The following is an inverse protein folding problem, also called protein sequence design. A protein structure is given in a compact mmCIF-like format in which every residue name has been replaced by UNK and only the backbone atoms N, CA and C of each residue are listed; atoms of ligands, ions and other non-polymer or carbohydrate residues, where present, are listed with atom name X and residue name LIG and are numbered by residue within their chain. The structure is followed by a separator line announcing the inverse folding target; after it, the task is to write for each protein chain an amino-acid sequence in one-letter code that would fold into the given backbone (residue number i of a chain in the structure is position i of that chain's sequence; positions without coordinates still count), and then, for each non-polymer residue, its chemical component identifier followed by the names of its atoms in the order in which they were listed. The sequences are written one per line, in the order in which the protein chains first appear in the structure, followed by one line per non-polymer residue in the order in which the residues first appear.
data_IF_506517726745
#
_entry.id   IF_506517726745
#
_cell.length_a   1.000
_cell.length_b   1.000
_cell.length_c   1.000
_cell.angle_alpha   90.00
_cell.angle_beta   90.00
_cell.angle_gamma   90.00
#
_symmetry.space_group_name_H-M   'P 1'
#
loop_
_entity.id
_entity.type
_entity.pdbx_description
1 polymer ?
#
# COMPACT_ATOMS: atom_id res chain seq x y z
N UNK A 1 -69.07 52.64 -16.45
CA UNK A 1 -68.83 51.59 -15.78
C UNK A 1 -68.87 50.27 -16.51
N UNK A 2 -67.72 49.70 -16.72
CA UNK A 2 -67.43 48.68 -17.43
C UNK A 2 -66.04 47.55 -16.82
N UNK A 3 -66.87 46.56 -16.05
CA UNK A 3 -65.26 45.90 -15.84
C UNK A 3 -65.00 45.13 -16.82
N UNK A 4 -63.53 45.22 -16.57
CA UNK A 4 -62.77 44.60 -17.38
C UNK A 4 -61.97 43.27 -16.85
N UNK A 5 -62.45 41.98 -17.16
CA UNK A 5 -61.94 40.56 -16.32
C UNK A 5 -60.91 40.28 -17.17
N UNK A 6 -59.89 39.78 -15.87
CA UNK A 6 -58.36 39.53 -16.26
C UNK A 6 -58.56 37.51 -16.34
N UNK A 7 -58.05 37.16 -17.40
CA UNK A 7 -58.43 35.74 -17.65
C UNK A 7 -56.91 35.28 -17.19
N UNK A 8 -56.47 34.85 -15.97
CA UNK A 8 -55.16 34.34 -15.56
C UNK A 8 -55.18 32.70 -16.49
N UNK A 9 -54.32 33.14 -17.44
CA UNK A 9 -54.10 31.61 -18.22
C UNK A 9 -52.82 30.65 -16.86
N UNK A 10 -53.58 29.41 -16.34
CA UNK A 10 -52.58 28.65 -15.39
C UNK A 10 -51.71 27.52 -16.41
N UNK A 11 -50.53 27.80 -16.50
CA UNK A 11 -49.42 27.11 -17.10
C UNK A 11 -49.22 26.25 -15.89
N UNK A 12 -49.60 24.99 -15.93
CA UNK A 12 -49.33 23.40 -15.30
C UNK A 12 -47.81 22.95 -15.70
N UNK A 13 -47.13 23.50 -15.15
CA UNK A 13 -45.34 23.10 -15.06
C UNK A 13 -45.40 22.07 -14.59
N UNK A 14 -45.59 20.53 -15.54
CA UNK A 14 -45.50 19.52 -14.81
C UNK A 14 -43.86 18.85 -14.30
N UNK A 15 -43.74 19.15 -13.47
CA UNK A 15 -42.14 19.16 -12.76
C UNK A 15 -41.60 17.35 -13.21
N UNK A 16 -41.07 16.85 -14.08
CA UNK A 16 -40.66 15.69 -13.94
C UNK A 16 -39.44 15.68 -12.64
N UNK A 17 -39.96 14.89 -11.77
CA UNK A 17 -38.48 14.50 -11.15
C UNK A 17 -37.89 13.49 -11.92
N UNK A 18 -36.69 13.68 -12.51
CA UNK A 18 -35.99 12.88 -12.76
C UNK A 18 -35.57 12.26 -11.35
N UNK A 19 -35.41 11.24 -11.25
CA UNK A 19 -34.69 10.49 -9.97
C UNK A 19 -33.08 10.68 -9.93
N UNK A 20 -32.34 11.40 -9.99
CA UNK A 20 -30.82 11.88 -9.47
C UNK A 20 -30.54 10.57 -9.05
N UNK A 21 -30.26 9.15 -9.96
CA UNK A 21 -29.31 7.75 -9.71
C UNK A 21 -28.41 8.99 -8.69
N UNK A 22 -28.22 8.36 -7.19
CA UNK A 22 -26.93 8.86 -6.75
C UNK A 22 -26.00 7.09 -7.06
N UNK A 23 -25.33 7.84 -8.24
CA UNK A 23 -24.25 6.51 -8.32
C UNK A 23 -23.08 6.65 -6.98
N UNK A 24 -23.02 6.17 -6.82
CA UNK A 24 -22.14 5.23 -5.79
C UNK A 24 -20.85 5.68 -6.45
N UNK A 25 -19.84 6.33 -5.89
CA UNK A 25 -18.61 6.91 -6.06
C UNK A 25 -17.64 6.01 -5.02
N UNK A 26 -17.88 4.97 -5.63
CA UNK A 26 -16.42 3.57 -5.45
C UNK A 26 -16.10 2.73 -6.50
N UNK A 27 -16.31 3.27 -7.40
CA UNK A 27 -16.60 2.06 -8.58
C UNK A 27 -14.91 1.28 -8.39
N UNK A 28 -14.48 0.33 -8.78
CA UNK A 28 -12.96 -0.25 -8.79
C UNK A 28 -12.03 0.56 -9.74
N UNK A 29 -12.67 1.47 -10.80
CA UNK A 29 -12.00 2.40 -11.88
C UNK A 29 -11.25 3.36 -11.04
N UNK A 30 -11.93 4.45 -9.98
CA UNK A 30 -11.99 5.30 -8.81
C UNK A 30 -10.82 4.69 -7.91
N UNK A 31 -10.91 3.99 -7.29
CA UNK A 31 -9.76 2.56 -6.88
C UNK A 31 -8.89 2.95 -7.79
N UNK A 32 -8.56 2.15 -8.88
CA UNK A 32 -7.24 2.45 -9.90
C UNK A 32 -6.56 3.53 -10.05
N UNK A 33 -7.72 4.75 -9.98
CA UNK A 33 -7.10 6.12 -10.46
C UNK A 33 -6.27 6.25 -9.47
N UNK A 34 -7.00 6.30 -7.89
CA UNK A 34 -6.75 6.78 -6.58
C UNK A 34 -5.41 6.22 -6.23
N UNK A 35 -4.81 4.91 -6.28
CA UNK A 35 -3.98 4.10 -6.54
C UNK A 35 -2.84 4.84 -7.33
N UNK A 36 -3.14 4.88 -8.60
CA UNK A 36 -2.30 5.57 -9.57
C UNK A 36 -1.64 6.94 -9.24
N UNK A 37 -2.39 7.91 -8.52
CA UNK A 37 -2.54 9.14 -8.29
C UNK A 37 -1.45 8.98 -7.19
N UNK A 38 -1.48 8.03 -6.48
CA UNK A 38 -0.75 8.07 -5.13
C UNK A 38 0.94 7.33 -5.50
N UNK A 39 0.92 6.66 -6.21
CA UNK A 39 2.06 6.18 -6.84
C UNK A 39 3.16 7.43 -8.13
N UNK A 40 2.03 8.39 -8.44
CA UNK A 40 2.69 9.52 -9.15
C UNK A 40 2.83 10.75 -7.74
N UNK A 41 2.37 10.49 -6.67
CA UNK A 41 2.49 12.12 -5.76
C UNK A 41 3.81 11.80 -4.95
N UNK A 42 5.03 12.47 -5.91
CA UNK A 42 6.22 12.70 -4.86
C UNK A 42 6.32 13.90 -3.64
N UNK A 43 5.25 14.07 -3.21
CA UNK A 43 5.40 14.95 -2.31
C UNK A 43 6.16 14.20 -1.03
N UNK A 44 6.74 15.23 0.06
CA UNK A 44 8.17 15.13 0.38
C UNK A 44 7.52 15.14 2.53
N UNK A 45 6.40 15.56 2.29
CA UNK A 45 5.43 14.99 3.73
C UNK A 45 4.04 15.28 3.68
N UNK A 46 3.20 14.35 4.51
CA UNK A 46 1.87 14.54 4.25
C UNK A 46 1.05 15.81 5.28
N UNK A 47 0.64 16.41 4.67
CA UNK A 47 -0.19 17.62 4.99
C UNK A 47 0.85 18.62 5.91
N UNK A 48 0.65 19.45 6.78
CA UNK A 48 1.40 20.75 7.07
C UNK A 48 2.37 20.69 7.99
N UNK A 49 1.68 19.47 9.08
CA UNK A 49 2.55 19.15 10.03
C UNK A 49 3.46 18.33 10.05
N UNK A 50 3.96 17.96 8.57
CA UNK A 50 5.41 17.39 8.48
C UNK A 50 5.67 16.03 8.38
N UNK A 51 4.25 15.06 8.46
CA UNK A 51 4.16 14.03 8.36
C UNK A 51 4.63 12.60 7.30
N UNK A 52 5.06 11.41 8.09
CA UNK A 52 6.19 10.66 7.13
C UNK A 52 4.77 10.26 5.79
N UNK A 53 5.81 10.44 4.82
CA UNK A 53 4.96 10.01 3.01
C UNK A 53 4.15 8.63 3.16
N UNK A 54 4.06 8.11 3.74
CA UNK A 54 4.00 6.54 3.83
C UNK A 54 2.15 6.99 4.54
N UNK A 55 1.84 7.97 5.09
CA UNK A 55 0.82 7.59 5.53
C UNK A 55 -0.46 8.06 4.48
N UNK A 56 -0.07 8.97 3.46
CA UNK A 56 -1.06 9.24 2.36
C UNK A 56 -0.34 9.16 1.25
N UNK A 57 0.89 9.25 0.52
CA UNK A 57 1.76 8.77 -1.04
C UNK A 57 2.00 7.34 -0.74
N UNK A 58 2.18 7.04 -2.38
CA UNK A 58 2.67 5.72 -2.54
C UNK A 58 1.38 5.20 -2.43
N UNK A 59 1.83 3.82 -2.52
CA UNK A 59 1.20 2.39 -2.76
C UNK A 59 2.04 1.04 -1.22
N UNK A 60 1.29 0.82 -0.43
CA UNK A 60 1.64 -0.15 0.30
C UNK A 60 0.81 -1.65 -0.24
N UNK A 61 1.97 -2.56 -0.70
CA UNK A 61 0.89 -3.53 -1.31
C UNK A 61 1.78 -4.84 -0.43
N UNK A 62 1.33 -6.02 -0.63
CA UNK A 62 1.72 -7.18 0.18
C UNK A 62 1.50 -8.23 -0.35
N UNK A 63 2.62 -9.04 -0.98
CA UNK A 63 2.07 -9.95 -1.98
C UNK A 63 1.53 -11.14 -0.86
N UNK A 64 0.79 -12.31 -1.42
CA UNK A 64 0.15 -13.40 -0.23
C UNK A 64 0.31 -14.68 -1.20
N UNK A 65 0.03 -15.86 -0.94
CA UNK A 65 -0.45 -16.96 -1.31
C UNK A 65 -2.17 -17.78 -1.09
N UNK A 66 -3.32 -17.13 -1.83
CA UNK A 66 -4.42 -17.83 -1.17
C UNK A 66 -4.63 -19.20 -1.24
N UNK A 67 -5.26 -19.60 0.31
CA UNK A 67 -5.64 -20.80 0.75
C UNK A 67 -7.11 -21.01 1.25
N UNK A 68 -7.40 -22.33 1.54
CA UNK A 68 -8.38 -22.84 2.08
C UNK A 68 -8.41 -22.82 4.18
N UNK A 69 -6.76 -22.48 3.98
CA UNK A 69 -6.70 -22.98 5.71
C UNK A 69 -6.37 -21.66 6.32
N UNK A 70 -6.51 -20.41 5.71
CA UNK A 70 -6.37 -19.03 6.44
C UNK A 70 -6.44 -18.33 5.28
N UNK A 71 -6.68 -17.31 6.12
CA UNK A 71 -7.10 -15.75 5.25
C UNK A 71 -5.75 -14.60 4.88
N UNK A 72 -6.11 -14.73 3.33
CA UNK A 72 -4.48 -13.83 3.06
C UNK A 72 -4.14 -12.39 3.76
N UNK A 73 -4.98 -12.11 4.70
CA UNK A 73 -5.09 -11.07 5.80
C UNK A 73 -4.55 -11.15 7.01
N UNK A 74 -4.37 -12.45 7.39
CA UNK A 74 -4.31 -12.55 8.51
C UNK A 74 -2.84 -12.74 8.68
N UNK A 75 -1.99 -11.67 9.38
CA UNK A 75 -0.40 -12.25 9.85
C UNK A 75 0.01 -14.05 9.95
N UNK A 76 1.18 -14.29 9.32
CA UNK A 76 1.49 -15.53 9.22
C UNK A 76 1.77 -16.15 10.61
N UNK A 77 1.81 -17.66 11.42
CA UNK A 77 2.84 -17.79 12.54
C UNK A 77 4.27 -16.94 12.57
N UNK A 78 5.24 -17.10 11.49
CA UNK A 78 6.38 -16.18 11.38
C UNK A 78 6.11 -14.72 11.61
N UNK A 79 5.14 -14.22 10.96
CA UNK A 79 4.98 -12.79 11.15
C UNK A 79 4.93 -12.34 13.01
N UNK A 80 3.30 -13.50 13.30
CA UNK A 80 3.50 -13.12 14.74
C UNK A 80 4.21 -13.57 15.65
N UNK A 81 5.41 -14.36 15.51
CA UNK A 81 6.39 -14.60 16.18
C UNK A 81 7.78 -13.12 16.15
N UNK A 82 7.56 -13.07 14.86
CA UNK A 82 8.31 -11.75 14.59
C UNK A 82 7.86 -10.52 15.02
N UNK A 83 6.47 -10.58 15.20
CA UNK A 83 5.92 -9.24 15.28
C UNK A 83 5.90 -8.48 14.09
N UNK A 84 5.86 -8.61 13.10
CA UNK A 84 5.68 -7.61 12.19
C UNK A 84 5.43 -8.59 10.95
N UNK A 85 4.89 -7.51 9.99
CA UNK A 85 4.31 -7.89 8.33
C UNK A 85 4.91 -7.10 7.41
N UNK A 86 5.61 -7.68 6.48
CA UNK A 86 6.33 -7.45 5.45
C UNK A 86 5.33 -7.14 3.98
N UNK A 87 5.59 -5.58 3.56
CA UNK A 87 5.27 -4.82 2.67
C UNK A 87 6.26 -4.66 1.56
N UNK A 88 6.02 -3.87 0.42
CA UNK A 88 6.59 -3.13 -0.34
C UNK A 88 5.98 -1.84 -0.64
N UNK A 89 7.04 -0.82 -0.78
CA UNK A 89 6.37 0.64 -1.00
C UNK A 89 6.63 1.08 -2.67
N UNK A 90 5.33 0.87 -3.05
CA UNK A 90 6.07 1.97 -5.00
C UNK A 90 4.89 3.00 -4.72
N UNK A 91 6.33 4.31 -5.17
CA UNK A 91 6.00 5.55 -6.14
C UNK A 91 6.72 5.58 -7.17
N UNK A 92 6.52 6.39 -7.60
CA UNK A 92 7.37 6.77 -9.02
C UNK A 92 8.89 6.99 -9.17
N UNK A 93 9.35 7.47 -8.14
CA UNK A 93 11.06 7.33 -7.74
C UNK A 93 11.47 6.44 -7.35
N UNK A 94 10.54 5.54 -6.44
CA UNK A 94 11.25 4.28 -5.88
C UNK A 94 10.96 3.17 -6.82
N UNK A 95 11.93 3.05 -7.70
CA UNK A 95 12.05 2.16 -8.83
C UNK A 95 12.40 1.09 -8.70
N UNK A 96 11.73 0.16 -8.50
CA UNK A 96 11.23 -1.58 -8.26
C UNK A 96 10.61 -2.38 -9.32
N UNK A 97 10.65 -3.40 -9.78
CA UNK A 97 10.40 -4.11 -10.59
C UNK A 97 9.41 -5.33 -10.59
N UNK A 98 9.97 -5.91 -9.54
CA UNK A 98 9.21 -6.95 -8.67
C UNK A 98 9.06 -6.78 -7.19
N UNK A 99 7.93 -8.00 -6.69
CA UNK A 99 7.96 -8.12 -5.22
C UNK A 99 8.48 -9.96 -4.86
N UNK A 100 9.07 -9.66 -3.87
CA UNK A 100 9.69 -10.28 -3.31
C UNK A 100 9.20 -11.68 -3.52
N UNK A 101 9.96 -13.19 -3.37
CA UNK A 101 9.64 -14.43 -3.85
C UNK A 101 8.50 -14.40 -5.25
N UNK A 102 8.39 -13.60 -5.89
CA UNK A 102 7.53 -13.26 -7.48
C UNK A 102 6.12 -13.95 -6.69
N UNK A 103 5.61 -13.52 -5.62
CA UNK A 103 4.32 -13.05 -5.64
C UNK A 103 3.23 -13.02 -6.55
N UNK A 104 2.40 -13.33 -6.96
CA UNK A 104 1.03 -13.00 -8.53
C UNK A 104 0.26 -12.12 -8.13
N UNK A 105 -0.27 -12.24 -6.56
CA UNK A 105 -1.10 -11.78 -6.37
C UNK A 105 -1.02 -11.35 -4.31
N UNK A 106 -1.81 -10.70 -3.99
CA UNK A 106 -1.77 -9.87 -2.51
C UNK A 106 -3.08 -9.29 -2.72
N UNK A 107 -2.74 -7.99 -1.65
CA UNK A 107 -3.73 -7.10 -1.33
C UNK A 107 -2.96 -5.65 -0.85
N UNK A 108 -3.87 -4.10 -1.14
CA UNK A 108 -3.06 -3.20 -1.45
C UNK A 108 -3.50 -2.34 0.11
N UNK A 109 -2.89 -1.80 0.62
CA UNK A 109 -3.48 -0.79 1.97
C UNK A 109 -3.65 0.57 1.46
N UNK A 110 -4.96 1.13 1.89
CA UNK A 110 -5.10 2.54 1.73
C UNK A 110 -4.24 3.47 2.26
N UNK A 111 -4.20 4.46 2.41
CA UNK A 111 -3.50 5.56 2.78
C UNK A 111 -4.30 5.95 4.04
N UNK A 112 -3.20 5.67 5.28
CA UNK A 112 -3.62 5.51 6.89
C UNK A 112 -4.66 6.71 7.37
N UNK A 113 -4.17 8.12 6.52
CA UNK A 113 -4.93 9.10 6.58
C UNK A 113 -6.30 9.64 5.92
N UNK A 114 -6.59 8.52 4.73
CA UNK A 114 -7.61 8.40 4.39
C UNK A 114 -8.65 7.38 4.75
N UNK A 115 -7.82 6.70 5.72
CA UNK A 115 -8.68 4.86 5.98
C UNK A 115 -9.73 4.97 6.69
N UNK A 116 -10.86 5.26 6.11
CA UNK A 116 -12.10 5.35 7.65
C UNK A 116 -13.39 3.85 6.86
N UNK A 117 -13.82 3.01 7.37
CA UNK A 117 -15.01 2.25 7.63
C UNK A 117 -16.21 3.20 7.21
N UNK A 118 -17.62 2.38 7.04
CA UNK A 118 -18.54 2.31 6.83
C UNK A 118 -19.37 3.11 7.19
N UNK A 119 -19.09 3.31 8.60
CA UNK A 119 -19.19 4.30 9.32
C UNK A 119 -18.84 5.43 9.84
N UNK A 120 -17.86 5.99 9.06
CA UNK A 120 -17.05 7.01 9.32
C UNK A 120 -15.86 6.70 10.66
N UNK A 121 -16.01 5.65 11.21
CA UNK A 121 -14.68 5.34 12.23
C UNK A 121 -12.97 5.31 11.15
N UNK A 122 -12.27 5.79 11.71
CA UNK A 122 -10.71 5.05 11.21
C UNK A 122 -10.87 3.82 11.12
N UNK A 123 -10.23 2.99 10.38
CA UNK A 123 -9.53 1.93 10.32
C UNK A 123 -8.07 1.70 10.98
N UNK A 124 -7.65 0.43 11.69
CA UNK A 124 -6.52 0.68 12.24
C UNK A 124 -5.41 0.82 11.13
N UNK A 125 -4.44 1.65 11.78
CA UNK A 125 -2.79 2.23 11.18
C UNK A 125 -1.87 1.47 11.81
N UNK A 126 -1.69 0.22 11.51
CA UNK A 126 -0.12 -0.39 11.93
C UNK A 126 0.98 0.30 11.27
N UNK A 127 1.52 0.05 12.81
CA UNK A 127 2.82 1.10 13.30
C UNK A 127 3.89 0.34 12.01
N UNK A 128 4.65 1.44 11.15
CA UNK A 128 5.57 1.13 9.98
C UNK A 128 6.95 1.72 11.06
N UNK A 129 7.44 0.00 10.99
CA UNK A 129 8.43 0.24 11.99
C UNK A 129 10.16 0.66 10.98
N UNK A 130 10.11 0.00 10.16
CA UNK A 130 11.37 -0.19 9.23
C UNK A 130 11.46 -0.19 7.93
N UNK A 131 12.48 0.61 7.15
CA UNK A 131 12.14 0.43 5.72
C UNK A 131 13.47 -0.12 5.05
N UNK A 132 13.78 -1.35 4.38
CA UNK A 132 15.13 -1.28 4.17
C UNK A 132 14.44 -1.19 2.02
N UNK A 133 16.31 -0.43 1.82
CA UNK A 133 16.24 0.35 0.20
C UNK A 133 16.10 -1.63 -0.92
N UNK A 134 16.61 -2.69 -0.06
CA UNK A 134 16.40 -3.70 -0.93
C UNK A 134 15.90 -4.47 0.53
N UNK A 135 15.10 -5.66 -0.14
CA UNK A 135 14.86 -6.98 0.34
C UNK A 135 15.92 -6.95 1.79
N UNK A 136 15.51 -7.41 3.07
CA UNK A 136 15.95 -7.08 4.11
C UNK A 136 16.06 -8.51 4.74
N UNK A 137 15.40 -9.40 3.74
CA UNK A 137 15.19 -10.60 4.69
C UNK A 137 15.15 -11.01 6.13
N UNK A 138 14.10 -10.62 6.76
CA UNK A 138 13.91 -10.03 8.13
C UNK A 138 13.00 -10.99 8.76
N UNK A 139 12.88 -12.22 8.56
CA UNK A 139 12.81 -13.67 9.08
C UNK A 139 13.94 -13.70 9.64
N UNK A 140 14.92 -13.64 9.32
CA UNK A 140 16.37 -13.99 9.92
C UNK A 140 16.98 -12.78 10.75
N UNK A 141 16.14 -11.42 10.87
CA UNK A 141 16.70 -10.64 11.87
C UNK A 141 15.62 -10.21 13.16
N UNK A 142 16.51 -9.71 14.19
CA UNK A 142 16.06 -9.70 15.65
C UNK A 142 15.24 -8.47 15.52
N UNK A 143 14.86 -7.62 16.60
CA UNK A 143 14.00 -6.35 16.67
C UNK A 143 12.84 -5.97 15.66
N UNK A 144 11.49 -7.69 15.74
CA UNK A 144 10.53 -7.35 15.02
C UNK A 144 10.74 -7.33 13.50
N UNK A 145 12.00 -7.75 12.61
CA UNK A 145 12.79 -7.95 11.51
C UNK A 145 13.34 -6.85 11.26
N UNK A 146 13.35 -5.65 12.10
CA UNK A 146 14.39 -4.34 11.86
C UNK A 146 15.67 -3.93 12.50
N UNK A 147 16.20 -5.09 13.16
CA UNK A 147 17.38 -5.28 13.97
C UNK A 147 18.21 -5.87 13.09
N UNK A 148 19.21 -6.44 13.58
CA UNK A 148 20.20 -6.97 13.00
C UNK A 148 20.40 -8.54 12.49
N UNK A 149 20.58 -8.99 11.37
CA UNK A 149 20.70 -9.85 10.05
C UNK A 149 21.39 -11.03 11.39
N UNK A 150 20.76 -12.36 11.76
CA UNK A 150 21.96 -13.40 12.15
C UNK A 150 23.16 -13.83 11.68
N UNK A 151 24.33 -13.61 12.25
CA UNK A 151 26.17 -13.67 11.95
C UNK A 151 26.64 -12.10 11.50
N UNK A 152 25.25 -10.94 11.58
CA UNK A 152 25.73 -9.68 10.89
C UNK A 152 25.38 -8.60 11.89
N UNK A 153 26.81 -9.04 12.65
CA UNK A 153 26.37 -8.29 14.16
C UNK A 153 25.97 -6.16 13.68
N UNK A 154 26.49 -6.04 12.87
CA UNK A 154 26.56 -4.16 12.26
C UNK A 154 25.43 -4.10 11.03
N UNK A 155 24.27 -5.13 10.97
CA UNK A 155 23.11 -5.09 10.16
C UNK A 155 21.90 -4.20 10.67
N UNK A 156 21.95 -3.82 11.44
CA UNK A 156 20.57 -3.20 12.51
C UNK A 156 19.86 -2.35 12.01
N UNK A 157 19.64 -1.07 13.04
CA UNK A 157 19.29 0.09 12.46
C UNK A 157 20.44 1.13 11.94
N UNK A 158 20.27 1.84 11.00
CA UNK A 158 21.06 2.83 10.26
C UNK A 158 21.89 4.14 11.17
N UNK A 159 20.20 4.51 11.80
CA UNK A 159 20.87 5.14 12.89
C UNK A 159 21.52 5.28 14.12
N UNK A 160 21.62 3.84 14.66
CA UNK A 160 22.27 3.53 15.26
C UNK A 160 23.84 3.07 15.19
N UNK A 161 24.10 3.03 13.60
CA UNK A 161 25.32 3.66 13.24
C UNK A 161 25.67 4.76 12.67
N UNK A 162 25.04 6.25 12.81
CA UNK A 162 25.24 7.53 12.46
C UNK A 162 24.63 7.06 10.79
N UNK A 163 24.31 6.57 10.43
CA UNK A 163 23.46 6.19 8.87
C UNK A 163 22.64 6.95 8.77
N UNK A 164 22.00 8.02 8.44
CA UNK A 164 20.85 8.97 8.59
C UNK A 164 20.56 9.53 7.11
N UNK A 165 21.77 9.34 6.00
CA UNK A 165 21.29 9.76 4.85
C UNK A 165 21.26 8.54 3.70
N UNK A 166 20.59 9.21 2.26
CA UNK A 166 21.31 8.38 1.41
C UNK A 166 22.23 7.83 1.02
N UNK A 167 23.37 8.70 0.62
CA UNK A 167 24.16 8.63 0.41
C UNK A 167 25.54 8.13 1.11
N UNK A 168 25.10 8.11 2.63
CA UNK A 168 26.13 7.46 3.70
C UNK A 168 25.43 5.98 3.27
N UNK A 169 24.18 5.15 2.97
CA UNK A 169 23.71 4.30 3.12
C UNK A 169 24.51 3.96 1.86
N UNK A 170 24.43 4.52 0.79
CA UNK A 170 24.82 3.77 -0.65
C UNK A 170 26.18 3.83 -0.33
N UNK A 171 27.01 4.70 0.02
CA UNK A 171 28.43 4.35 0.71
C UNK A 171 29.00 3.07 1.54
N UNK A 172 28.21 3.14 2.27
CA UNK A 172 28.01 1.59 3.61
C UNK A 172 27.83 0.33 2.75
N UNK A 173 26.96 0.30 1.89
CA UNK A 173 26.29 -0.52 0.99
C UNK A 173 27.88 -0.99 -0.19
N UNK A 174 28.23 -0.18 -0.72
CA UNK A 174 29.05 -0.28 -1.77
C UNK A 174 30.37 -0.46 -0.81
N UNK A 175 31.04 0.17 -0.09
CA UNK A 175 32.12 0.21 0.57
C UNK A 175 32.95 -0.45 2.00
N UNK A 176 31.75 -0.50 2.39
CA UNK A 176 31.83 -1.23 3.60
C UNK A 176 31.40 -2.93 3.30
N UNK A 177 30.01 -2.77 3.08
CA UNK A 177 29.31 -3.91 3.53
C UNK A 177 29.80 -4.90 1.53
N UNK A 178 30.21 -4.23 0.72
CA UNK A 178 30.70 -4.66 -0.45
C UNK A 178 29.30 -5.35 -1.02
N UNK A 179 28.47 -4.59 -1.48
CA UNK A 179 26.97 -5.43 -1.39
C UNK A 179 26.25 -6.66 -1.35
N UNK A 180 26.86 -6.87 0.10
CA UNK A 180 26.14 -7.75 0.71
C UNK A 180 25.04 -7.61 1.38
N UNK A 181 23.94 -7.90 0.92
CA UNK A 181 21.90 -7.52 1.19
C UNK A 181 21.96 -7.62 2.53
N UNK A 182 22.49 -9.28 3.33
CA UNK A 182 22.19 -9.12 4.95
C UNK A 182 22.83 -8.11 5.85
N UNK A 183 24.34 -7.54 5.38
CA UNK A 183 24.89 -6.84 5.59
C UNK A 183 24.23 -5.70 5.98
N UNK A 184 23.79 -4.95 5.03
CA UNK A 184 22.52 -3.85 4.60
C UNK A 184 22.23 -3.38 6.06
N UNK A 185 22.27 -2.01 6.95
CA UNK A 185 20.92 -1.27 7.93
C UNK A 185 19.78 -0.89 7.12
N UNK A 186 18.84 -1.31 8.44
CA UNK A 186 17.48 -1.16 7.97
C UNK A 186 17.26 0.50 8.48
N UNK A 187 16.30 1.41 7.64
CA UNK A 187 16.27 2.52 8.83
C UNK A 187 15.24 2.57 9.44
N UNK A 188 15.12 3.16 10.26
CA UNK A 188 14.15 2.72 11.49
C UNK A 188 13.65 4.39 11.45
N UNK A 189 11.41 4.19 11.18
CA UNK A 189 10.40 4.65 10.97
C UNK A 189 9.45 5.47 12.09
N UNK A 190 10.16 4.87 13.14
CA UNK A 190 9.18 4.81 14.20
C UNK A 190 9.37 6.13 15.24
N UNK A 191 10.60 6.90 15.13
CA UNK A 191 10.68 8.02 16.42
C UNK A 191 10.31 9.32 15.86
N UNK A 192 11.01 10.41 16.41
CA UNK A 192 11.34 11.63 16.03
C UNK A 192 11.91 11.61 14.39
N UNK A 193 11.43 12.19 13.46
CA UNK A 193 11.72 13.10 12.28
C UNK A 193 11.83 11.88 11.19
N UNK A 194 10.96 10.54 11.81
CA UNK A 194 10.62 9.20 10.85
C UNK A 194 9.86 9.38 9.47
N UNK A 195 10.08 11.47 9.03
CA UNK A 195 9.56 11.70 8.30
C UNK A 195 10.85 11.71 7.24
N UNK A 196 11.36 12.55 7.83
CA UNK A 196 12.80 13.23 7.18
C UNK A 196 13.67 11.63 7.03
N UNK A 197 13.96 10.45 7.55
CA UNK A 197 14.26 10.01 7.59
C UNK A 197 14.10 8.48 6.47
N UNK A 198 12.16 8.24 6.58
CA UNK A 198 12.12 7.73 5.40
C UNK A 198 11.99 8.30 3.85
N UNK A 199 12.09 9.43 3.39
CA UNK A 199 12.64 10.16 2.66
C UNK A 199 14.08 9.76 2.37
N UNK A 200 14.62 10.04 3.49
CA UNK A 200 16.34 9.62 2.90
C UNK A 200 16.52 7.98 2.44
N UNK A 201 15.29 7.05 2.98
CA UNK A 201 15.20 5.71 2.71
C UNK A 201 14.95 5.75 1.58
N UNK A 202 14.13 6.11 0.79
CA UNK A 202 13.60 6.24 -0.54
C UNK A 202 14.62 6.86 -1.57
N UNK A 203 15.15 7.58 -0.73
CA UNK A 203 15.66 8.49 -2.06
C UNK A 203 16.94 7.43 -2.32
N UNK A 204 17.56 6.23 -1.84
CA UNK A 204 18.35 5.36 -1.95
C UNK A 204 18.47 4.86 -3.23
N UNK A 205 17.36 4.28 -4.21
CA UNK A 205 17.13 4.17 -5.80
C UNK A 205 17.30 5.26 -6.49
N UNK A 206 17.80 5.90 -6.08
CA UNK A 206 17.81 7.32 -6.99
C UNK A 206 19.37 7.77 -7.65
N UNK A 207 20.05 6.96 -6.43
CA UNK A 207 22.01 7.16 -5.94
C UNK A 207 22.14 5.75 -6.73
N UNK A 208 21.78 4.22 -6.22
CA UNK A 208 22.21 3.48 -7.20
C UNK A 208 21.98 2.63 -7.50
N UNK A 209 21.83 1.49 -8.72
CA UNK A 209 20.93 0.69 -9.29
C UNK A 209 21.04 -0.18 -8.03
N UNK A 210 19.90 -0.54 -7.63
CA UNK A 210 20.04 -1.73 -6.36
C UNK A 210 19.03 -3.28 -6.98
N UNK A 211 18.82 -4.22 -6.50
CA UNK A 211 17.90 -5.39 -6.78
C UNK A 211 16.10 -4.57 -6.74
N UNK A 212 15.71 -5.89 -7.58
CA UNK A 212 14.23 -5.07 -7.83
C UNK A 212 13.27 -5.05 -6.66
N UNK A 213 13.29 -5.50 -5.53
CA UNK A 213 12.35 -4.79 -4.62
C UNK A 213 12.87 -4.51 -3.29
N UNK A 214 11.93 -3.86 -2.66
CA UNK A 214 12.60 -2.82 -1.25
C UNK A 214 11.18 -3.37 -0.02
N UNK A 215 11.71 -3.59 1.11
CA UNK A 215 10.91 -4.47 2.29
C UNK A 215 10.59 -3.42 3.64
N UNK A 216 9.13 -2.97 3.56
CA UNK A 216 8.86 -1.90 4.52
C UNK A 216 8.14 -3.12 5.96
N UNK A 217 8.39 -2.69 7.03
CA UNK A 217 7.82 -4.03 8.34
C UNK A 217 6.87 -2.79 8.89
N UNK A 218 5.48 -3.79 8.48
CA UNK A 218 4.47 -3.04 9.65
C UNK A 218 4.26 -3.73 10.82
N UNK A 219 3.85 -3.23 11.93
CA UNK A 219 3.50 -4.03 13.36
C UNK A 219 2.33 -5.22 12.92
N UNK A 220 2.53 -5.89 13.59
CA UNK A 220 1.77 -7.17 13.43
C UNK A 220 0.22 -6.78 13.94
N UNK A 221 -0.78 -6.92 13.94
CA UNK A 221 -1.99 -7.02 14.30
C UNK A 221 -2.86 -8.12 14.41
N UNK A 222 -3.90 -8.42 14.97
CA UNK A 222 -4.58 -9.13 15.10
C UNK A 222 -5.07 -10.12 14.68
N UNK A 223 -5.86 -11.24 14.23
CA UNK A 223 -5.70 -12.15 13.86
C UNK A 223 -7.52 -12.09 13.33
N UNK A 224 -8.02 -12.12 12.55
CA UNK A 224 -9.37 -12.40 12.23
C UNK A 224 -10.74 -11.18 11.86
N UNK A 225 -9.50 -10.01 11.81
CA UNK A 225 -10.19 -8.58 11.96
C UNK A 225 -10.22 -7.94 10.50
N UNK A 226 -10.85 -8.71 9.15
CA UNK A 226 -10.55 -7.78 7.99
C UNK A 226 -11.15 -6.94 7.50
N UNK A 227 -12.42 -6.48 8.59
CA UNK A 227 -12.94 -4.97 8.57
C UNK A 227 -11.97 -3.88 8.90
N UNK A 228 -11.59 -3.98 10.22
CA UNK A 228 -11.01 -3.08 10.99
C UNK A 228 -9.39 -2.81 9.98
N UNK A 229 -8.68 -3.24 8.93
CA UNK A 229 -7.89 -3.46 8.22
C UNK A 229 -8.22 -2.37 6.99
N UNK A 230 -6.96 -1.59 6.48
CA UNK A 230 -6.78 -0.63 5.37
C UNK A 230 -6.97 -1.50 4.01
N UNK A 231 -7.44 -2.46 4.19
CA UNK A 231 -7.37 -3.03 2.74
C UNK A 231 -8.51 -2.19 1.74
N UNK A 232 -7.92 -1.66 0.88
CA UNK A 232 -8.63 -1.05 -0.37
C UNK A 232 -8.75 -2.06 -1.61
N UNK A 233 -8.33 -2.89 -2.00
CA UNK A 233 -8.06 -3.24 -3.11
C UNK A 233 -7.53 -4.89 -3.22
N UNK A 234 -7.63 -5.92 -3.58
CA UNK A 234 -6.73 -7.09 -4.04
C UNK A 234 -6.37 -6.14 -5.05
N UNK A 235 -5.10 -7.70 -5.62
CA UNK A 235 -4.20 -7.28 -6.82
C UNK A 235 -3.89 -8.61 -7.46
N UNK A 236 -3.71 -8.89 -9.02
CA UNK A 236 -2.93 -9.34 -9.36
C UNK A 236 -1.50 -9.01 -10.32
N UNK A 237 -0.60 -9.81 -10.48
CA UNK A 237 0.28 -9.48 -11.67
C UNK A 237 0.53 -10.88 -12.14
N UNK A 238 1.02 -11.04 -13.23
CA UNK A 238 1.35 -12.10 -14.08
C UNK A 238 -0.49 -12.96 -14.27
N UNK A 239 0.31 -14.34 -14.19
CA UNK A 239 -0.85 -15.13 -13.94
C UNK A 239 -1.69 -15.50 -12.28
N UNK A 240 -1.05 -14.47 -11.40
CA UNK A 240 -2.20 -14.48 -10.28
C UNK A 240 -3.23 -14.13 -10.04
N UNK A 241 -4.32 -14.01 -11.42
CA UNK A 241 -5.81 -13.50 -11.45
C UNK A 241 -6.83 -14.74 -10.80
N UNK A 242 -6.42 -15.93 -10.41
CA UNK A 242 -7.40 -16.79 -9.67
C UNK A 242 -7.24 -16.51 -8.09
N UNK A 243 -5.80 -17.00 -7.85
CA UNK A 243 -5.48 -16.22 -6.66
C UNK A 243 -6.12 -15.02 -6.10
N UNK A 244 -6.07 -13.60 -6.54
CA UNK A 244 -6.44 -12.79 -6.18
C UNK A 244 -8.03 -13.16 -6.52
N UNK A 245 -8.84 -13.26 -7.08
CA UNK A 245 -10.29 -13.85 -6.91
C UNK A 245 -11.00 -14.53 -5.97
N UNK A 246 -10.14 -15.80 -5.47
CA UNK A 246 -10.29 -16.45 -4.50
C UNK A 246 -10.09 -15.34 -3.01
N UNK A 247 -9.14 -14.46 -2.71
CA UNK A 247 -9.05 -13.63 -1.65
C UNK A 247 -10.02 -12.85 -2.08
N UNK A 248 -10.71 -12.15 -2.83
CA UNK A 248 -11.73 -11.30 -3.22
C UNK A 248 -13.10 -11.51 -2.70
N UNK A 249 -12.98 -13.30 -3.08
CA UNK A 249 -13.93 -13.46 -2.87
C UNK A 249 -14.11 -14.54 -0.59
N UNK A 250 -12.92 -14.81 -0.53
CA UNK A 250 -12.82 -14.87 0.80
C UNK A 250 -13.29 -13.73 1.79
N UNK A 251 -13.21 -12.68 1.33
CA UNK A 251 -12.93 -11.14 2.13
C UNK A 251 -14.66 -10.51 1.93
N UNK A 252 -15.22 -11.17 0.73
CA UNK A 252 -16.74 -10.86 0.66
C UNK A 252 -17.90 -11.57 1.41
N UNK A 253 -17.18 -12.76 1.42
CA UNK A 253 -17.64 -14.31 2.41
C UNK A 253 -17.47 -13.41 4.04
N UNK A 254 -16.18 -13.21 4.23
CA UNK A 254 -16.18 -12.84 5.58
C UNK A 254 -16.62 -11.86 6.30
N UNK A 255 -17.01 -10.65 5.45
CA UNK A 255 -17.21 -9.00 5.58
C UNK A 255 -18.95 -8.51 5.09
N UNK A 256 -18.78 -9.32 4.25
CA UNK A 256 -19.93 -8.50 3.34
C UNK A 256 -19.48 -7.25 2.34
N UNK A 257 -18.39 -7.22 2.19
CA UNK A 257 -17.91 -5.84 1.54
C UNK A 257 -16.98 -6.62 0.24
N UNK A 258 -17.31 -6.09 -1.17
CA UNK A 258 -16.91 -6.52 -2.27
C UNK A 258 -15.44 -5.18 -2.49
N UNK A 259 -14.62 -5.42 -2.25
CA UNK A 259 -13.20 -5.30 -2.75
C UNK A 259 -12.96 -5.17 -4.11
N UNK A 260 -12.43 -4.29 -5.19
CA UNK A 260 -11.97 -4.69 -6.36
C UNK A 260 -10.62 -5.42 -6.21
N UNK A 261 -10.52 -6.08 -7.27
CA UNK A 261 -8.86 -6.69 -8.03
C UNK A 261 -8.49 -5.17 -8.72
N UNK A 262 -7.34 -5.53 -8.53
CA UNK A 262 -6.82 -4.45 -9.61
C UNK A 262 -5.01 -4.77 -10.14
N UNK A 263 -5.14 -5.64 -11.63
CA UNK A 263 -4.32 -5.34 -12.03
C UNK A 263 -2.74 -4.69 -11.93
N UNK A 264 -1.90 -5.35 -11.65
CA UNK A 264 -0.89 -4.63 -11.50
C UNK A 264 0.23 -4.97 -12.34
N UNK A 265 0.93 -4.13 -13.53
CA UNK A 265 1.89 -4.38 -14.34
C UNK A 265 3.38 -3.49 -13.90
N UNK A 266 4.33 -4.54 -13.30
CA UNK A 266 5.71 -4.09 -13.04
C UNK A 266 5.99 -3.83 -14.30
N UNK A 267 7.22 -2.84 -14.55
CA UNK A 267 7.99 -2.42 -15.58
C UNK A 267 9.31 -3.13 -16.51
N UNK A 268 9.43 -3.19 -17.34
CA UNK A 268 10.30 -4.38 -17.62
C UNK A 268 11.56 -3.69 -16.92
N UNK A 269 11.87 -2.47 -17.11
CA UNK A 269 13.02 -1.91 -16.79
C UNK A 269 13.10 -0.62 -15.91
N UNK A 270 13.54 0.31 -15.02
CA UNK A 270 13.64 1.37 -14.76
C UNK A 270 13.30 2.52 -15.25
N UNK A 271 13.27 2.21 -16.42
CA UNK A 271 12.81 3.87 -16.90
C UNK A 271 11.13 3.94 -17.49
N UNK A 272 10.12 3.05 -17.10
CA UNK A 272 8.77 2.56 -17.18
C UNK A 272 8.26 2.57 -15.63
N UNK A 273 7.05 2.90 -15.06
CA UNK A 273 6.29 3.59 -14.49
C UNK A 273 4.95 2.06 -14.46
N UNK A 274 5.31 1.57 -12.71
CA UNK A 274 4.21 0.28 -12.63
C UNK A 274 2.58 1.17 -13.20
N UNK A 275 1.81 0.16 -13.59
CA UNK A 275 0.72 1.00 -13.97
C UNK A 275 -0.35 -0.12 -13.19
N UNK A 276 -1.66 0.43 -12.79
CA UNK A 276 -2.81 -0.17 -12.19
C UNK A 276 -3.74 -0.13 -12.76
N UNK A 277 -4.20 -1.35 -13.20
CA UNK A 277 -5.70 -1.02 -14.20
C UNK A 277 -6.82 -2.27 -13.31
N UNK A 278 -8.18 -1.49 -13.41
CA UNK A 278 -9.26 -2.21 -13.31
C UNK A 278 -10.13 -2.90 -14.78
N UNK A 279 -10.24 -3.58 -14.21
CA UNK A 279 -10.79 -4.89 -15.42
C UNK A 279 -12.50 -5.24 -14.82
N UNK A 280 -13.41 -5.02 -15.11
CA UNK A 280 -14.49 -5.62 -14.98
C UNK A 280 -14.79 -7.27 -14.79
N UNK A 281 -14.43 -8.16 -15.88
CA UNK A 281 -14.25 -9.09 -16.25
C UNK A 281 -13.06 -10.20 -15.20
N UNK A 282 -11.92 -9.38 -14.50
CA UNK A 282 -11.46 -9.77 -13.61
C UNK A 282 -11.69 -9.77 -12.42
N UNK A 283 -13.35 -9.85 -11.78
CA UNK A 283 -13.93 -9.51 -10.72
C UNK A 283 -14.64 -11.02 -10.35
N UNK A 284 -15.24 -11.26 -9.37
CA UNK A 284 -16.06 -12.04 -9.01
C UNK A 284 -17.52 -12.16 -9.22
N UNK A 285 -18.21 -12.74 -9.82
CA UNK A 285 -19.56 -12.64 -9.49
C UNK A 285 -20.08 -12.83 -8.75
N UNK A 286 -21.09 -12.12 -8.11
CA UNK A 286 -21.75 -11.82 -6.66
C UNK A 286 -23.32 -12.53 -7.03
N UNK A 287 -23.83 -13.71 -6.88
CA UNK A 287 -25.01 -14.21 -7.35
C UNK A 287 -26.05 -14.44 -6.05
#
# INVERSE_FOLDING_TARGET
MGRVKLIIKLFLYMAFFIPVANANSDTGYDVAQKITQRYFDNQIYCGDDGLPVFLCSGVLIRGTVASDKYHSWNPSPTSQRKGSVSFSYLRSDVKIIELEVNHHNGYIFSPYLESFDNTGNPKINPEILCYFPIDGGTDARNDKGCGSYSGYLNSGSCQQQNITTAEQWVNNYINVNHFDRNAQCGFDVTGDNSADIFMQAIKVSSLIDLPLNNELLLAVWDQDIPEKLPIEAFFYQNDGLQDAQYDQKDYYQSTGILLPIIKITFPRDKSEDVRFTYDQEDQININ
#
